data_IF_366931136018
#
_entry.id   IF_366931136018
#
_cell.length_a   1.000
_cell.length_b   1.000
_cell.length_c   1.000
_cell.angle_alpha   90.00
_cell.angle_beta   90.00
_cell.angle_gamma   90.00
#
_symmetry.space_group_name_H-M   'P 1'
#
loop_
_entity.id
_entity.type
_entity.pdbx_description
1 polymer ?
#
# COMPACT_ATOMS: atom_id res chain seq x y z
N UNK A 1 12.20 -12.59 4.49
CA UNK A 1 11.24 -12.53 4.84
C UNK A 1 10.00 -11.79 4.99
N UNK A 2 9.96 -10.85 3.42
CA UNK A 2 8.86 -9.55 3.31
C UNK A 2 7.84 -9.78 2.84
N UNK A 3 7.08 -10.95 2.66
CA UNK A 3 5.63 -11.20 2.20
C UNK A 3 4.84 -11.49 3.16
N UNK A 4 4.76 -11.94 4.14
CA UNK A 4 3.78 -12.33 4.98
C UNK A 4 2.79 -11.03 5.44
N UNK A 5 3.03 -9.86 5.40
CA UNK A 5 1.88 -8.68 5.67
C UNK A 5 0.91 -8.60 4.06
N UNK A 6 1.85 -8.60 3.45
CA UNK A 6 0.53 -8.93 1.95
C UNK A 6 0.32 -10.26 1.82
N UNK A 7 0.62 -11.65 1.94
CA UNK A 7 -0.38 -12.83 1.99
C UNK A 7 -1.16 -12.90 3.11
N UNK A 8 -1.05 -12.07 4.26
CA UNK A 8 -1.97 -11.66 5.70
C UNK A 8 -2.93 -10.84 5.03
N UNK A 9 -3.06 -9.98 3.76
CA UNK A 9 -3.78 -9.29 3.76
C UNK A 9 -4.64 -9.68 2.42
N UNK A 10 -4.10 -10.85 1.84
CA UNK A 10 -4.75 -11.45 1.16
C UNK A 10 -6.04 -12.62 1.35
N UNK A 11 -5.33 -12.95 2.87
CA UNK A 11 -5.97 -14.12 3.81
C UNK A 11 -7.20 -13.20 4.30
N UNK A 12 -7.43 -12.28 5.28
CA UNK A 12 -7.99 -11.11 5.39
C UNK A 12 -8.91 -10.75 4.31
N UNK A 13 -8.53 -10.37 3.00
CA UNK A 13 -9.70 -10.14 2.10
C UNK A 13 -10.56 -11.41 1.42
N UNK A 14 -9.76 -12.49 1.91
CA UNK A 14 -10.87 -13.70 1.70
C UNK A 14 -11.57 -13.90 2.27
N UNK A 15 -11.52 -14.14 3.23
CA UNK A 15 -12.63 -14.07 4.95
C UNK A 15 -13.60 -12.32 4.66
N UNK A 16 -13.41 -11.28 4.37
CA UNK A 16 -14.24 -9.88 4.51
C UNK A 16 -15.33 -10.08 3.45
N UNK A 17 -14.40 -10.60 1.93
CA UNK A 17 -14.95 -10.96 0.72
C UNK A 17 -16.28 -11.90 0.71
N UNK A 18 -16.00 -13.00 1.35
CA UNK A 18 -16.99 -14.02 1.22
C UNK A 18 -18.09 -13.70 2.29
N UNK A 19 -18.36 -13.08 3.11
CA UNK A 19 -19.45 -11.92 3.51
C UNK A 19 -19.63 -13.05 5.21
N UNK A 20 -18.75 -14.33 5.67
CA UNK A 20 -18.52 -15.05 6.48
C UNK A 20 -18.87 -14.05 8.20
N UNK A 21 -18.44 -13.26 7.80
CA UNK A 21 -18.56 -12.25 9.05
C UNK A 21 -19.70 -11.16 9.33
N UNK A 22 -20.91 -11.28 10.19
CA UNK A 22 -21.86 -10.49 10.22
C UNK A 22 -20.95 -9.04 10.66
N UNK A 23 -21.40 -8.04 10.04
CA UNK A 23 -21.33 -6.68 10.32
C UNK A 23 -19.86 -6.08 9.82
N UNK A 24 -19.32 -6.86 8.84
CA UNK A 24 -18.16 -6.50 8.43
C UNK A 24 -17.89 -6.69 7.15
N UNK A 25 -18.22 -5.95 5.93
CA UNK A 25 -18.61 -5.53 4.25
C UNK A 25 -16.85 -5.79 3.95
N UNK A 26 -16.72 -6.34 2.88
CA UNK A 26 -15.41 -5.91 1.82
C UNK A 26 -15.14 -4.94 1.77
N UNK A 27 -13.87 -4.36 1.61
CA UNK A 27 -12.86 -3.05 2.32
C UNK A 27 -12.27 -3.25 1.22
N UNK A 28 -11.68 -2.22 0.68
CA UNK A 28 -10.86 -1.69 -0.43
C UNK A 28 -9.55 -1.17 -0.12
N UNK A 29 -8.85 -0.80 0.98
CA UNK A 29 -7.76 -0.79 1.21
C UNK A 29 -7.06 -1.43 2.83
N UNK A 30 -6.54 -2.50 2.63
CA UNK A 30 -6.18 -2.70 4.14
C UNK A 30 -4.42 -1.99 4.36
N UNK A 31 -4.83 -1.48 5.32
CA UNK A 31 -3.75 -0.35 6.19
C UNK A 31 -2.67 -0.91 6.58
N UNK A 32 -1.44 -1.34 7.08
CA UNK A 32 -0.96 -1.47 8.09
C UNK A 32 0.47 -2.31 7.82
N UNK A 33 1.41 -1.53 8.99
CA UNK A 33 2.96 -1.86 9.42
C UNK A 33 3.29 -3.26 10.10
N UNK A 34 4.47 -3.39 9.96
CA UNK A 34 5.36 -3.61 10.57
C UNK A 34 6.27 -3.96 11.10
N UNK A 35 7.33 -4.13 9.16
CA UNK A 35 8.45 -4.13 8.99
C UNK A 35 8.91 -3.02 8.61
N UNK A 36 8.50 -2.12 8.58
CA UNK A 36 9.10 -0.58 8.55
C UNK A 36 8.95 -0.43 7.54
N UNK A 37 9.08 -1.31 6.29
CA UNK A 37 9.32 -1.25 4.45
C UNK A 37 7.97 -0.54 3.95
N UNK A 38 7.98 0.59 3.43
CA UNK A 38 7.23 0.96 2.58
C UNK A 38 6.71 0.47 1.56
N UNK A 39 5.73 -0.24 1.46
CA UNK A 39 4.90 -1.06 0.19
C UNK A 39 3.53 -0.87 -0.11
N UNK A 40 3.42 -0.82 -1.49
CA UNK A 40 2.20 -0.56 -1.71
C UNK A 40 1.92 -1.79 -3.15
N UNK A 41 0.48 -2.96 -2.99
CA UNK A 41 0.40 -3.99 -3.62
C UNK A 41 -0.85 -4.34 -3.85
N UNK A 42 -1.07 -4.35 -5.55
CA UNK A 42 -2.55 -4.90 -5.73
C UNK A 42 -2.80 -6.27 -4.98
N UNK A 43 -3.90 -6.56 -4.44
CA UNK A 43 -4.34 -7.91 -4.05
C UNK A 43 -4.48 -8.73 -5.31
N UNK A 44 -4.42 -10.11 -5.29
CA UNK A 44 -4.85 -10.77 -6.33
C UNK A 44 -6.42 -10.92 -6.43
N UNK A 45 -6.91 -10.67 -7.59
CA UNK A 45 -8.70 -11.43 -7.32
C UNK A 45 -8.74 -12.57 -6.76
N UNK A 46 -9.80 -12.98 -6.00
CA UNK A 46 -10.22 -14.22 -5.34
C UNK A 46 -11.16 -14.70 -5.99
N UNK A 47 -11.87 -15.83 -6.91
CA UNK A 47 -12.18 -15.92 -7.89
C UNK A 47 -13.45 -15.93 -7.44
N UNK A 48 -14.13 -16.38 -6.19
CA UNK A 48 -15.70 -16.42 -5.65
C UNK A 48 -16.29 -15.32 -5.15
N UNK A 49 -15.27 -14.63 -5.15
CA UNK A 49 -15.89 -13.22 -3.40
C UNK A 49 -15.51 -12.23 -4.08
N UNK A 50 -15.02 -11.91 -5.04
CA UNK A 50 -14.29 -10.54 -5.29
C UNK A 50 -15.41 -9.42 -5.53
N UNK A 51 -15.19 -8.31 -4.41
CA UNK A 51 -15.91 -6.79 -4.62
C UNK A 51 -15.86 -6.41 -6.60
N UNK A 52 -16.42 -6.09 -6.41
CA UNK A 52 -16.97 -5.02 -8.10
C UNK A 52 -15.29 -3.76 -7.86
N UNK A 53 -14.57 -3.65 -6.90
CA UNK A 53 -13.58 -2.92 -6.73
C UNK A 53 -12.14 -3.70 -6.88
N UNK A 54 -11.01 -3.10 -6.66
CA UNK A 54 -9.56 -3.78 -6.88
C UNK A 54 -9.65 -3.15 -4.95
N UNK A 55 -9.03 -3.91 -4.97
CA UNK A 55 -8.15 -4.23 -3.32
C UNK A 55 -6.81 -4.06 -3.03
N UNK A 56 -6.35 -3.38 -2.10
CA UNK A 56 -4.67 -3.03 -2.28
C UNK A 56 -4.41 -3.26 -0.57
N UNK A 57 -2.94 -3.44 -0.38
CA UNK A 57 -2.16 -4.12 0.58
C UNK A 57 -1.26 -2.56 0.65
N UNK A 58 -1.45 -1.56 1.33
CA UNK A 58 -0.83 -0.64 2.07
C UNK A 58 0.63 -0.96 2.69
N UNK A 59 1.86 -0.71 3.01
CA UNK A 59 2.19 -0.50 4.68
C UNK A 59 3.15 1.25 3.88
N UNK A 60 3.06 1.61 5.27
CA UNK A 60 3.53 3.47 4.90
C UNK A 60 5.28 3.54 5.36
N UNK A 61 5.38 2.21 5.82
CA UNK A 61 6.92 2.23 6.85
C UNK A 61 7.06 2.83 7.99
N UNK A 62 7.58 2.94 8.48
CA UNK A 62 8.21 3.60 9.29
C UNK A 62 8.47 5.37 9.59
N UNK A 63 8.05 6.24 10.54
CA UNK A 63 8.43 7.28 10.69
C UNK A 63 10.03 7.28 12.00
N UNK A 64 10.62 5.94 11.46
CA UNK A 64 11.96 6.08 12.19
C UNK A 64 13.38 5.72 11.45
N UNK A 65 14.31 6.52 12.10
CA UNK A 65 15.81 6.21 11.24
C UNK A 65 16.12 4.47 10.46
N UNK A 66 16.27 4.38 9.19
CA UNK A 66 16.29 3.02 8.59
C UNK A 66 17.67 2.86 8.93
N UNK A 67 17.23 1.73 9.98
CA UNK A 67 18.69 0.77 10.44
C UNK A 67 19.56 0.10 9.82
N UNK A 68 19.40 -0.16 8.50
CA UNK A 68 20.56 -0.49 7.87
C UNK A 68 21.75 -0.13 7.47
N UNK A 69 22.67 0.32 7.06
CA UNK A 69 23.40 0.94 6.38
C UNK A 69 22.91 0.62 4.68
N UNK A 70 23.15 -0.68 4.14
CA UNK A 70 22.53 -0.55 3.09
C UNK A 70 21.78 0.07 2.58
N UNK A 71 20.79 0.27 3.46
CA UNK A 71 19.60 0.88 2.98
C UNK A 71 19.49 2.74 3.29
N UNK A 72 20.82 3.05 4.22
CA UNK A 72 20.87 4.52 4.56
C UNK A 72 21.13 4.81 2.98
N UNK A 73 22.49 4.30 2.38
CA UNK A 73 22.95 4.75 0.99
C UNK A 73 21.43 5.21 -0.06
N UNK A 74 20.46 4.62 0.18
CA UNK A 74 19.51 4.79 -0.92
C UNK A 74 18.27 5.21 -0.46
N UNK A 75 17.95 6.08 1.05
CA UNK A 75 17.03 6.62 1.62
C UNK A 75 17.88 7.36 2.12
N UNK A 76 16.82 8.66 2.56
CA UNK A 76 17.30 9.51 3.31
C UNK A 76 16.97 8.89 5.01
N UNK A 77 17.79 9.27 5.87
CA UNK A 77 17.64 8.81 7.18
C UNK A 77 16.17 9.41 8.00
N UNK A 78 15.89 10.40 7.60
CA UNK A 78 14.07 10.16 7.47
C UNK A 78 13.26 10.46 6.61
N UNK A 79 12.40 9.41 6.34
CA UNK A 79 11.18 9.10 5.27
C UNK A 79 10.16 9.63 6.16
N UNK A 80 9.27 10.13 5.89
CA UNK A 80 8.27 11.02 6.54
C UNK A 80 6.65 10.60 4.97
N UNK A 81 6.84 9.41 5.31
CA UNK A 81 6.05 8.45 4.35
C UNK A 81 4.22 8.53 4.70
N UNK A 82 3.09 9.07 3.99
CA UNK A 82 2.13 8.83 3.90
C UNK A 82 1.45 8.16 2.75
N UNK A 83 -0.14 8.05 3.01
CA UNK A 83 -0.69 7.38 1.83
C UNK A 83 -2.02 8.62 1.92
N UNK A 84 -2.18 8.60 0.38
CA UNK A 84 -3.20 9.42 -0.18
C UNK A 84 -3.80 8.58 -1.00
N UNK A 85 -5.31 9.12 -0.49
CA UNK A 85 -6.13 8.06 -1.42
C UNK A 85 -6.94 9.49 -2.17
N UNK A 86 -7.35 9.33 -3.20
CA UNK A 86 -8.50 10.38 -4.36
C UNK A 86 -9.38 9.19 -4.73
N UNK A 87 -10.69 9.81 -4.60
CA UNK A 87 -11.68 8.47 -5.36
C UNK A 87 -11.44 9.53 -6.73
N UNK A 88 -11.37 8.48 -7.53
CA UNK A 88 -11.80 8.91 -8.90
C UNK A 88 -10.84 9.59 -9.78
N UNK A 89 -9.38 9.44 -8.96
CA UNK A 89 -7.94 10.26 -9.89
C UNK A 89 -7.45 9.15 -10.49
N UNK A 90 -7.01 9.74 -11.71
CA UNK A 90 -6.48 8.83 -12.74
C UNK A 90 -5.25 8.86 -13.02
N UNK A 91 -3.90 8.30 -12.50
CA UNK A 91 -2.46 8.68 -12.54
C UNK A 91 -1.69 8.41 -13.73
N UNK A 92 -2.04 7.32 -14.29
CA UNK A 92 -2.10 6.80 -16.10
C UNK A 92 -2.67 7.15 -17.03
N UNK A 93 -2.40 7.07 -18.23
CA UNK A 93 -3.18 7.54 -19.32
C UNK A 93 -4.53 5.99 -19.16
N UNK A 94 -3.71 5.23 -19.20
CA UNK A 94 -4.85 3.73 -18.54
C UNK A 94 -5.85 4.31 -18.07
N UNK A 95 -6.56 4.83 -17.90
CA UNK A 95 -8.07 4.94 -16.85
C UNK A 95 -8.16 3.65 -16.05
N UNK A 96 -8.05 2.37 -16.84
CA UNK A 96 -8.70 1.45 -16.57
C UNK A 96 -7.56 0.45 -15.27
N UNK A 97 -6.62 0.95 -15.61
CA UNK A 97 -5.83 0.99 -14.26
C UNK A 97 -5.39 1.73 -13.07
N UNK A 98 -6.14 2.34 -13.10
CA UNK A 98 -5.70 3.31 -11.92
C UNK A 98 -6.67 3.91 -11.02
N UNK A 99 -8.33 3.58 -11.44
CA UNK A 99 -9.31 3.69 -10.75
C UNK A 99 -9.03 3.39 -9.11
N UNK A 100 -9.20 4.39 -7.89
CA UNK A 100 -8.91 4.10 -6.78
C UNK A 100 -7.60 3.70 -6.20
N UNK A 101 -6.43 3.76 -6.83
CA UNK A 101 -4.75 2.99 -6.63
C UNK A 101 -4.23 4.29 -5.86
N UNK A 102 -3.65 3.76 -4.42
CA UNK A 102 -3.42 4.25 -3.48
C UNK A 102 -2.22 4.98 -4.01
N UNK A 103 -2.11 6.14 -3.19
CA UNK A 103 -0.40 7.06 -3.39
C UNK A 103 -0.08 7.00 -2.25
N UNK A 104 1.44 6.28 -2.39
CA UNK A 104 2.27 6.00 -1.35
C UNK A 104 3.55 7.28 -1.56
N UNK A 105 3.73 8.05 -0.61
CA UNK A 105 4.42 9.44 -1.01
C UNK A 105 4.81 9.60 0.04
N UNK A 106 5.88 10.61 0.09
CA UNK A 106 6.94 11.19 1.22
C UNK A 106 7.20 12.56 0.76
N UNK A 107 7.55 13.57 1.86
CA UNK A 107 7.07 15.02 1.88
C UNK A 107 8.52 15.12 1.51
N UNK A 108 9.19 15.93 0.56
CA UNK A 108 10.52 16.39 0.18
C UNK A 108 10.41 17.88 0.62
N UNK A 109 11.34 18.18 1.84
CA UNK A 109 11.33 19.69 1.98
C UNK A 109 12.31 20.51 0.89
N UNK A 110 13.00 20.07 0.01
CA UNK A 110 13.56 20.34 -1.00
C UNK A 110 12.79 20.94 -2.34
N UNK A 111 11.57 19.95 -2.26
CA UNK A 111 11.03 20.28 -3.76
C UNK A 111 9.61 20.95 -2.84
N UNK A 112 9.27 21.18 -1.42
CA UNK A 112 8.13 21.54 -1.03
C UNK A 112 6.72 20.94 -1.45
N UNK A 113 7.15 19.83 -1.71
CA UNK A 113 5.59 19.02 -2.55
C UNK A 113 5.99 17.08 -2.02
N UNK A 114 4.79 16.45 -1.88
CA UNK A 114 4.83 15.71 -1.88
C UNK A 114 5.69 14.75 -3.30
N UNK A 115 6.18 13.39 -3.05
CA UNK A 115 7.08 12.68 -3.83
C UNK A 115 6.39 11.31 -3.70
N UNK A 116 6.99 10.51 -4.77
CA UNK A 116 6.24 9.28 -4.80
C UNK A 116 7.38 8.54 -4.05
N UNK A 117 7.49 7.80 -3.00
CA UNK A 117 8.13 6.90 -2.38
C UNK A 117 8.95 5.55 -3.54
N UNK A 118 10.18 5.82 -3.27
CA UNK A 118 11.08 4.43 -4.23
C UNK A 118 10.75 3.73 -3.14
N UNK A 119 9.97 2.70 -3.89
CA UNK A 119 9.61 0.83 -3.60
C UNK A 119 10.61 0.19 -4.04
N UNK A 120 11.66 -0.41 -3.10
CA UNK A 120 12.47 -1.62 -4.00
C UNK A 120 11.44 -3.00 -3.79
N UNK A 121 11.78 -3.54 -5.03
CA UNK A 121 11.44 -4.42 -5.27
C UNK A 121 11.63 -6.06 -4.60
N UNK A 122 10.92 -6.69 -4.27
CA UNK A 122 11.88 -8.33 -3.41
C UNK A 122 12.15 -9.01 -4.98
#
# INVERSE_FOLDING_TARGET
>A
EGNYLFTGSGRIARLLNGGTHPGYDSVRYFIFGHDHAANVQRLPPTDKDRPNYRQWYVNTGAWVPVFSESERLLRQDEQLTFLRLVPGRVQNRDESKNQDMPELLQWSAQANAPMPVRLFAD
#
